data_IF_287950608701
#
_entry.id   IF_287950608701
#
_cell.length_a   1.000
_cell.length_b   1.000
_cell.length_c   1.000
_cell.angle_alpha   90.00
_cell.angle_beta   90.00
_cell.angle_gamma   90.00
#
_symmetry.space_group_name_H-M   'P 1'
#
loop_
_entity.id
_entity.type
_entity.pdbx_description
1 polymer ?
#
# COMPACT_ATOMS: atom_id res chain seq x y z
N UNK A 1 -17.00 20.98 -91.99
CA UNK A 1 -17.21 19.85 -91.47
C UNK A 1 -16.52 20.05 -89.92
N UNK A 2 -17.85 20.08 -88.96
CA UNK A 2 -17.41 20.62 -87.86
C UNK A 2 -17.84 19.14 -86.65
N UNK A 3 -16.61 18.26 -86.64
CA UNK A 3 -16.70 17.64 -85.14
C UNK A 3 -16.70 18.07 -83.79
N UNK A 4 -18.39 17.84 -82.92
CA UNK A 4 -17.94 18.41 -81.37
C UNK A 4 -17.63 17.47 -80.99
N UNK A 5 -16.43 17.16 -80.24
CA UNK A 5 -16.16 16.20 -79.19
C UNK A 5 -16.92 16.64 -77.84
N UNK A 6 -17.55 15.69 -77.36
CA UNK A 6 -18.38 15.28 -76.21
C UNK A 6 -17.66 15.29 -75.04
N UNK A 7 -16.58 16.80 -74.00
CA UNK A 7 -16.15 16.14 -73.15
C UNK A 7 -17.11 15.57 -72.00
N UNK A 8 -17.13 14.07 -71.58
CA UNK A 8 -17.59 14.06 -70.43
C UNK A 8 -16.88 14.05 -69.29
N UNK A 9 -17.28 15.01 -68.17
CA UNK A 9 -16.85 15.48 -67.45
C UNK A 9 -17.65 14.07 -66.09
N UNK A 10 -16.34 13.34 -65.84
CA UNK A 10 -17.03 12.17 -64.79
C UNK A 10 -16.60 12.79 -63.30
N UNK A 11 -17.31 13.46 -62.78
CA UNK A 11 -17.12 13.70 -61.46
C UNK A 11 -16.95 12.13 -60.66
N UNK A 12 -15.46 12.07 -60.15
CA UNK A 12 -15.23 11.16 -59.00
C UNK A 12 -15.92 11.84 -58.14
N UNK A 13 -16.92 11.23 -57.03
CA UNK A 13 -17.35 11.24 -56.15
C UNK A 13 -16.38 10.51 -54.85
N UNK A 14 -15.74 11.04 -54.26
CA UNK A 14 -14.56 10.87 -52.99
C UNK A 14 -15.38 10.92 -52.02
N UNK A 15 -15.82 9.86 -51.69
CA UNK A 15 -16.55 9.58 -50.53
C UNK A 15 -15.59 9.31 -49.41
N UNK A 16 -15.76 10.41 -48.84
CA UNK A 16 -14.97 10.79 -47.17
C UNK A 16 -15.61 9.80 -46.35
N UNK A 17 -14.64 8.61 -46.27
CA UNK A 17 -15.46 7.79 -45.05
C UNK A 17 -14.32 8.08 -43.47
N UNK A 18 -15.54 9.26 -42.89
CA UNK A 18 -15.06 9.33 -41.32
C UNK A 18 -15.16 7.99 -40.85
N UNK A 19 -14.08 7.49 -40.59
CA UNK A 19 -13.42 6.75 -39.21
C UNK A 19 -14.11 7.47 -37.83
N UNK A 20 -15.02 7.32 -37.96
CA UNK A 20 -15.57 7.42 -36.04
C UNK A 20 -14.54 7.44 -35.55
N UNK A 21 -13.71 7.32 -34.26
CA UNK A 21 -12.82 7.33 -33.50
C UNK A 21 -13.58 6.70 -32.35
N UNK A 22 -13.38 5.53 -31.92
CA UNK A 22 -14.05 5.07 -30.34
C UNK A 22 -14.27 6.43 -29.24
N UNK A 23 -15.30 6.20 -28.98
CA UNK A 23 -14.97 7.13 -27.54
C UNK A 23 -14.32 6.67 -26.40
N UNK A 24 -13.78 7.27 -25.88
CA UNK A 24 -13.19 6.67 -24.58
C UNK A 24 -14.31 6.02 -23.57
N UNK A 25 -13.98 5.04 -23.20
CA UNK A 25 -15.44 4.22 -22.38
C UNK A 25 -15.00 4.96 -21.21
N UNK A 26 -15.65 5.09 -20.19
CA UNK A 26 -16.15 5.89 -19.14
C UNK A 26 -14.92 4.97 -18.14
N UNK A 27 -14.31 5.86 -17.53
CA UNK A 27 -13.47 4.99 -16.74
C UNK A 27 -14.01 4.78 -15.59
N UNK A 28 -14.23 3.78 -15.23
CA UNK A 28 -14.76 2.65 -14.36
C UNK A 28 -14.59 3.52 -12.85
N UNK A 29 -15.03 4.06 -12.47
CA UNK A 29 -15.01 4.57 -10.77
C UNK A 29 -13.66 3.81 -10.00
N UNK A 30 -12.47 4.19 -9.87
CA UNK A 30 -11.52 3.48 -9.62
C UNK A 30 -11.63 3.00 -8.12
N UNK A 31 -11.73 1.79 -7.88
CA UNK A 31 -11.61 1.08 -6.22
C UNK A 31 -10.93 2.61 -5.71
N UNK A 32 -11.34 3.39 -5.32
CA UNK A 32 -10.47 4.48 -4.51
C UNK A 32 -9.61 3.56 -3.02
N UNK A 33 -8.80 3.57 -3.88
CA UNK A 33 -7.25 2.44 -3.19
C UNK A 33 -6.96 2.96 -1.85
N UNK A 34 -7.52 3.16 -0.67
CA UNK A 34 -7.44 3.81 0.11
C UNK A 34 -6.16 3.89 0.61
N UNK A 35 -5.37 5.37 0.64
CA UNK A 35 -3.96 4.96 1.06
C UNK A 35 -3.48 4.66 2.38
N UNK A 36 -2.30 4.18 2.89
CA UNK A 36 -1.76 3.99 3.74
C UNK A 36 -1.41 5.25 4.97
N UNK A 37 -1.76 5.53 5.49
CA UNK A 37 -1.17 6.26 6.83
C UNK A 37 -0.43 5.87 7.42
N UNK A 38 1.02 6.80 7.70
CA UNK A 38 1.88 6.65 8.58
C UNK A 38 1.35 6.65 10.10
N UNK A 39 1.30 5.86 10.92
CA UNK A 39 1.08 6.23 12.73
C UNK A 39 1.70 6.22 13.29
N UNK A 40 3.48 5.83 13.27
CA UNK A 40 4.68 6.17 14.01
C UNK A 40 5.62 4.90 13.54
N UNK A 41 6.43 5.57 14.33
CA UNK A 41 7.82 4.72 14.14
C UNK A 41 8.83 4.49 15.58
N UNK A 42 9.20 3.71 15.57
CA UNK A 42 10.40 2.81 16.83
C UNK A 42 11.64 2.43 16.22
N UNK A 43 13.14 3.21 16.61
CA UNK A 43 13.87 2.41 16.63
C UNK A 43 14.42 1.41 17.13
N UNK A 44 15.30 0.38 16.82
CA UNK A 44 15.36 -0.29 17.48
C UNK A 44 16.74 -0.48 17.62
N UNK A 45 17.39 -0.62 18.99
CA UNK A 45 19.24 -0.93 18.55
C UNK A 45 19.84 -2.61 19.28
N UNK A 46 18.72 -3.22 19.35
CA UNK A 46 19.39 -4.71 19.86
C UNK A 46 19.80 -4.76 20.70
N UNK A 47 19.92 -3.54 22.07
CA UNK A 47 20.04 -3.73 23.54
C UNK A 47 18.86 -4.26 24.03
N UNK A 48 18.31 -4.06 23.91
CA UNK A 48 16.42 -4.36 23.84
C UNK A 48 16.26 -5.30 23.24
N UNK A 49 15.25 -6.42 24.03
CA UNK A 49 14.16 -7.35 22.84
C UNK A 49 13.09 -6.83 23.11
N UNK A 50 12.73 -5.85 23.95
CA UNK A 50 11.23 -5.15 24.01
C UNK A 50 11.18 -3.87 23.51
N UNK A 51 10.09 -3.71 23.07
CA UNK A 51 9.90 -2.45 22.75
C UNK A 51 8.25 -1.86 22.51
N UNK A 52 8.04 -0.29 22.40
CA UNK A 52 7.03 -0.30 22.12
C UNK A 52 6.53 1.08 21.00
N UNK A 53 5.49 0.62 20.00
CA UNK A 53 5.88 2.21 19.20
C UNK A 53 4.38 2.85 19.29
N UNK A 54 4.29 3.70 19.69
CA UNK A 54 3.08 4.72 19.55
C UNK A 54 2.48 5.02 18.72
N UNK A 55 1.55 5.01 18.61
CA UNK A 55 0.69 5.53 17.24
C UNK A 55 0.36 6.81 17.80
N UNK A 56 0.40 7.89 16.47
CA UNK A 56 0.48 9.16 16.51
C UNK A 56 -0.83 9.61 15.82
N UNK A 57 -0.75 8.89 14.53
CA UNK A 57 -2.14 8.99 13.34
C UNK A 57 -3.45 9.13 14.37
N UNK A 58 -4.00 9.90 13.73
CA UNK A 58 -5.62 10.39 14.12
C UNK A 58 -6.14 9.38 12.65
N UNK A 59 -7.27 8.52 13.61
CA UNK A 59 -8.43 8.19 12.82
C UNK A 59 -8.45 6.38 12.98
N UNK A 60 -9.02 5.53 12.58
CA UNK A 60 -9.78 4.27 12.81
C UNK A 60 -9.70 3.54 11.41
N UNK A 61 -8.83 2.54 11.47
CA UNK A 61 -8.18 1.44 10.90
C UNK A 61 -8.53 0.07 10.68
N UNK A 62 -8.61 -0.51 9.99
CA UNK A 62 -9.13 -1.86 9.49
C UNK A 62 -8.01 -2.80 9.16
N UNK A 63 -6.77 -2.31 8.54
CA UNK A 63 -5.52 -3.08 8.24
C UNK A 63 -4.64 -2.36 8.63
N UNK A 64 -3.65 -3.05 9.35
CA UNK A 64 -2.29 -2.53 9.84
C UNK A 64 -0.84 -3.32 8.68
N UNK A 65 -0.06 -2.53 8.80
CA UNK A 65 1.39 -3.50 8.42
C UNK A 65 2.70 -2.53 8.98
N UNK A 66 3.43 -3.11 9.19
CA UNK A 66 4.93 -2.59 9.66
C UNK A 66 5.96 -2.97 8.30
N UNK A 67 6.66 -2.02 8.34
CA UNK A 67 7.65 -1.41 7.47
C UNK A 67 8.97 -1.84 8.31
N UNK A 68 9.84 -2.13 7.81
CA UNK A 68 11.37 -2.24 9.04
C UNK A 68 12.17 -1.72 8.03
N UNK A 69 13.16 -0.66 8.22
CA UNK A 69 14.07 0.02 7.80
C UNK A 69 15.52 -0.35 8.46
N UNK A 70 16.65 -0.83 7.71
CA UNK A 70 18.14 -0.57 8.16
C UNK A 70 18.44 -1.85 8.33
N UNK A 71 18.71 -2.41 9.66
CA UNK A 71 19.26 -4.08 9.79
C UNK A 71 18.04 -4.84 9.44
N UNK A 72 18.07 -6.30 9.89
CA UNK A 72 17.30 -7.20 9.94
C UNK A 72 17.02 -7.40 10.91
N UNK A 73 15.75 -7.99 11.29
CA UNK A 73 15.02 -8.27 12.47
C UNK A 73 14.08 -9.20 12.69
N UNK A 74 13.85 -9.76 13.72
CA UNK A 74 13.13 -11.26 13.75
C UNK A 74 12.03 -10.51 15.10
N UNK A 75 10.63 -10.57 14.58
CA UNK A 75 9.73 -9.69 15.81
C UNK A 75 8.53 -11.13 16.26
N UNK A 76 8.44 -11.35 17.03
CA UNK A 76 7.54 -12.20 17.74
C UNK A 76 7.20 -11.09 19.32
N UNK A 77 5.70 -11.89 19.34
CA UNK A 77 4.78 -11.32 20.78
C UNK A 77 4.51 -10.10 20.42
N UNK A 78 3.98 -9.75 19.12
CA UNK A 78 2.93 -8.27 19.06
C UNK A 78 2.04 -8.49 19.33
N UNK A 79 1.50 -7.32 20.26
CA UNK A 79 0.73 -6.93 21.00
C UNK A 79 -0.06 -5.41 20.57
N UNK A 80 -0.79 -5.68 19.59
CA UNK A 80 -1.49 -4.49 19.27
C UNK A 80 -2.48 -3.90 20.15
N UNK A 81 -2.30 -2.69 21.10
CA UNK A 81 -3.44 -2.20 22.25
C UNK A 81 -4.53 -1.05 21.23
N UNK A 82 -5.73 -1.11 21.36
CA UNK A 82 -6.39 -0.18 20.65
C UNK A 82 -7.36 0.97 21.63
N UNK A 83 -7.36 2.05 20.87
CA UNK A 83 -8.07 3.43 21.66
C UNK A 83 -9.25 2.88 22.87
N UNK A 84 -9.63 2.00 23.36
CA UNK A 84 -10.90 1.64 23.99
C UNK A 84 -9.76 0.54 25.04
N UNK A 85 -8.73 0.34 25.35
CA UNK A 85 -7.80 -0.78 25.66
C UNK A 85 -7.71 -2.03 25.62
N UNK A 86 -9.06 -2.35 24.93
CA UNK A 86 -8.58 -4.13 24.11
C UNK A 86 -7.07 -4.12 23.13
N UNK A 87 -6.90 -5.45 23.64
CA UNK A 87 -6.19 -5.99 22.88
C UNK A 87 -6.03 -6.90 21.59
N UNK A 88 -4.98 -7.40 20.68
CA UNK A 88 -5.17 -8.29 19.71
C UNK A 88 -3.57 -8.56 19.71
N UNK A 89 -3.31 -9.79 19.45
CA UNK A 89 -2.14 -10.28 19.54
C UNK A 89 -2.41 -11.33 17.95
N UNK A 90 -1.63 -10.52 16.58
CA UNK A 90 -1.70 -11.97 15.96
C UNK A 90 -0.68 -12.92 15.82
N UNK A 91 -1.33 -14.09 15.61
CA UNK A 91 -0.06 -15.31 15.98
C UNK A 91 0.89 -15.36 14.84
N UNK A 92 1.77 -14.78 14.75
CA UNK A 92 2.37 -14.61 13.45
C UNK A 92 3.70 -14.19 14.32
N UNK A 93 5.06 -14.84 13.66
CA UNK A 93 6.26 -14.45 13.72
C UNK A 93 6.48 -13.64 12.34
N UNK A 94 7.21 -12.57 12.71
CA UNK A 94 7.70 -12.01 11.31
C UNK A 94 9.06 -11.80 11.78
N UNK A 95 9.66 -12.23 10.00
CA UNK A 95 10.89 -12.20 9.84
C UNK A 95 11.47 -10.59 8.80
N UNK A 96 12.09 -9.75 9.11
CA UNK A 96 12.11 -8.46 8.14
C UNK A 96 13.69 -8.36 7.63
N UNK A 97 14.13 -8.99 6.54
CA UNK A 97 15.15 -7.99 6.10
C UNK A 97 15.12 -6.99 6.13
N UNK A 98 16.20 -6.22 5.90
CA UNK A 98 16.70 -4.49 6.11
C UNK A 98 15.49 -4.13 4.64
N UNK A 99 14.94 -2.67 5.48
CA UNK A 99 14.00 -2.18 3.95
C UNK A 99 12.59 -3.38 3.54
N UNK A 100 12.11 -4.20 4.48
CA UNK A 100 11.31 -4.80 4.24
C UNK A 100 9.98 -4.44 4.76
N UNK A 101 8.54 -5.15 4.48
CA UNK A 101 7.05 -5.24 5.04
C UNK A 101 6.60 -6.49 5.43
N UNK A 102 5.70 -6.30 6.13
CA UNK A 102 5.05 -7.73 6.40
C UNK A 102 3.62 -7.41 6.02
N UNK A 103 3.42 -8.94 5.50
CA UNK A 103 1.91 -9.02 5.20
C UNK A 103 1.22 -8.31 6.11
N UNK A 104 -0.54 -7.86 5.28
CA UNK A 104 -1.00 -6.92 5.82
C UNK A 104 -1.67 -7.99 7.02
N UNK A 105 -1.85 -7.14 8.12
CA UNK A 105 -2.79 -7.63 9.45
C UNK A 105 -4.05 -7.20 9.23
N UNK A 106 -5.01 -7.65 8.84
CA UNK A 106 -6.61 -7.08 9.68
C UNK A 106 -7.10 -7.44 10.79
N UNK A 107 -7.25 -5.92 11.59
CA UNK A 107 -7.72 -5.77 12.43
C UNK A 107 -9.28 -6.60 12.85
N UNK A 108 -9.17 -7.08 13.93
CA UNK A 108 -10.39 -7.94 14.55
C UNK A 108 -11.80 -6.93 14.54
N UNK A 109 -13.46 -7.43 14.28
CA UNK A 109 -13.71 -6.28 14.42
C UNK A 109 -14.33 -5.17 13.50
N UNK A 110 -14.65 -4.34 13.97
CA UNK A 110 -14.99 -2.85 12.97
C UNK A 110 -13.51 -2.18 13.02
N UNK A 111 -13.11 -0.99 12.38
CA UNK A 111 -12.40 -0.27 12.00
C UNK A 111 -11.74 0.60 13.63
N UNK A 112 -10.77 0.39 14.25
CA UNK A 112 -10.23 0.95 15.42
C UNK A 112 -9.20 1.57 15.48
N UNK A 113 -9.25 2.71 16.80
CA UNK A 113 -7.87 3.45 17.00
C UNK A 113 -6.91 2.54 17.18
N UNK A 114 -5.79 2.69 16.67
CA UNK A 114 -4.54 1.78 17.61
C UNK A 114 -4.21 2.84 18.47
N UNK A 115 -3.66 2.31 19.38
CA UNK A 115 -2.90 3.43 20.18
C UNK A 115 -1.41 2.91 20.61
N UNK A 116 -0.74 2.32 20.32
CA UNK A 116 0.03 1.42 20.44
C UNK A 116 0.33 -0.29 20.00
N UNK A 117 1.66 -0.31 19.81
CA UNK A 117 2.38 -1.83 19.47
C UNK A 117 3.25 -2.12 20.43
N UNK A 118 3.13 -3.51 21.23
CA UNK A 118 4.56 -3.64 22.03
C UNK A 118 4.69 -4.91 21.14
N UNK A 119 6.03 -5.26 21.08
CA UNK A 119 6.45 -6.46 20.36
C UNK A 119 7.88 -6.80 20.87
N UNK A 120 8.45 -8.27 20.88
CA UNK A 120 9.52 -8.31 21.42
C UNK A 120 10.52 -9.03 20.04
N UNK A 121 11.54 -8.16 19.65
CA UNK A 121 12.63 -8.86 18.75
C UNK A 121 13.39 -8.69 19.28
N UNK A 122 14.51 -9.19 18.07
CA UNK A 122 15.97 -10.11 17.73
C UNK A 122 16.35 -9.89 16.95
N UNK A 123 17.66 -9.71 16.65
CA UNK A 123 18.67 -9.49 15.38
C UNK A 123 18.30 -11.18 15.08
N UNK A 124 18.82 -10.80 13.75
CA UNK A 124 18.87 -12.28 12.68
C UNK A 124 20.00 -12.67 12.62
N UNK A 125 20.27 -14.03 13.42
CA UNK A 125 22.16 -14.93 13.16
C UNK A 125 21.98 -14.97 11.58
N UNK A 126 23.42 -14.05 11.63
CA UNK A 126 23.99 -13.68 10.22
C UNK A 126 23.82 -12.91 9.28
N UNK A 127 22.55 -12.13 9.58
CA UNK A 127 22.02 -10.86 8.80
C UNK A 127 22.23 -9.59 9.28
N UNK A 128 21.81 -8.71 8.72
CA UNK A 128 22.43 -7.39 8.60
C UNK A 128 22.72 -7.11 9.92
N UNK A 129 23.23 -6.33 10.88
CA UNK A 129 23.41 -5.76 11.95
C UNK A 129 23.33 -4.31 11.57
N UNK A 130 23.09 -3.83 12.93
CA UNK A 130 22.79 -1.82 13.10
C UNK A 130 21.49 -1.60 13.57
N UNK A 131 21.09 -0.65 13.81
CA UNK A 131 20.39 0.02 14.31
C UNK A 131 18.71 -0.49 13.01
N UNK A 132 17.50 -0.53 13.29
CA UNK A 132 16.64 -1.00 12.51
C UNK A 132 15.21 0.41 13.14
N UNK A 133 14.46 0.29 11.83
CA UNK A 133 12.99 1.49 12.40
C UNK A 133 12.39 0.57 11.66
N UNK A 134 11.38 0.48 13.06
CA UNK A 134 9.90 -0.08 12.57
C UNK A 134 9.05 1.04 12.42
N UNK A 135 8.26 1.12 11.56
CA UNK A 135 7.18 1.98 11.14
C UNK A 135 6.18 0.96 10.82
N UNK A 136 4.61 1.81 11.36
CA UNK A 136 3.70 1.31 11.48
C UNK A 136 2.68 2.19 10.76
N UNK A 137 2.40 1.20 9.90
CA UNK A 137 1.24 1.91 9.08
C UNK A 137 -0.17 1.64 9.03
N UNK A 138 -1.10 2.27 8.95
CA UNK A 138 -2.72 1.94 8.89
C UNK A 138 -3.49 2.22 7.53
N UNK A 139 -3.96 1.51 7.39
CA UNK A 139 -5.17 1.15 6.18
C UNK A 139 -6.86 1.13 6.68
N UNK A 140 -7.68 2.66 6.14
CA UNK A 140 -9.18 2.31 6.73
C UNK A 140 -9.81 1.44 5.96
#
# INVERSE_FOLDING_TARGET
MLRRHHLSCRYILFGIATLAAPAPAPARPGSVQRAWVHLGARQVDFRSDHDVLHASGEGRFKHIRLVVEGGDLEMFDVRITFGNGAAFTPVTRFYFKGNSRSHVMTLPGAARVVRWIDFYHRSVPGGRRGKATVHLYGRR
#
